data_IF_963284854043
#
_entry.id   IF_963284854043
#
_cell.length_a   1.000
_cell.length_b   1.000
_cell.length_c   1.000
_cell.angle_alpha   90.00
_cell.angle_beta   90.00
_cell.angle_gamma   90.00
#
_symmetry.space_group_name_H-M   'P 1'
#
loop_
_entity.id
_entity.type
_entity.pdbx_description
1 polymer ?
#
# COMPACT_ATOMS: atom_id res chain seq x y z
N UNK A 1 -11.32 -12.70 16.85
CA UNK A 1 -11.09 -11.98 15.45
C UNK A 1 -12.21 -12.38 14.73
N UNK A 2 -12.01 -13.80 13.87
CA UNK A 2 -12.95 -13.73 12.50
C UNK A 2 -13.98 -13.96 12.77
N UNK A 3 -14.42 -14.19 14.06
CA UNK A 3 -16.05 -14.12 14.23
C UNK A 3 -16.67 -12.78 14.20
N UNK A 4 -15.35 -11.98 14.88
CA UNK A 4 -15.99 -10.56 15.21
C UNK A 4 -15.60 -9.34 13.63
N UNK A 5 -14.41 -9.98 12.82
CA UNK A 5 -14.39 -10.05 11.12
C UNK A 5 -15.84 -10.06 10.69
N UNK A 6 -16.21 -10.97 10.70
CA UNK A 6 -17.31 -11.44 9.76
C UNK A 6 -18.84 -10.81 10.65
N UNK A 7 -18.77 -10.26 11.44
CA UNK A 7 -19.71 -9.47 12.44
C UNK A 7 -19.72 -8.57 11.91
N UNK A 8 -18.36 -7.91 11.95
CA UNK A 8 -18.62 -6.32 11.29
C UNK A 8 -18.49 -6.13 9.59
N UNK A 9 -18.33 -7.38 9.00
CA UNK A 9 -18.96 -7.04 7.37
C UNK A 9 -20.35 -6.71 7.27
N UNK A 10 -20.71 -8.30 8.00
CA UNK A 10 -22.60 -7.74 7.84
C UNK A 10 -23.26 -6.80 8.60
N UNK A 11 -22.56 -5.99 9.62
CA UNK A 11 -23.54 -4.98 10.31
C UNK A 11 -22.84 -3.88 10.62
N UNK A 12 -21.75 -3.46 9.76
CA UNK A 12 -21.47 -2.34 9.09
C UNK A 12 -22.13 -1.35 9.31
N UNK A 13 -22.26 -0.07 9.98
CA UNK A 13 -22.93 0.78 9.22
C UNK A 13 -23.35 1.96 11.20
N UNK A 14 -23.69 3.08 10.65
CA UNK A 14 -23.83 3.71 12.10
C UNK A 14 -25.44 3.82 12.11
N UNK A 15 -26.41 3.38 12.15
CA UNK A 15 -28.06 2.77 12.37
C UNK A 15 -27.76 1.87 12.94
N UNK A 16 -28.50 2.73 14.58
CA UNK A 16 -28.81 2.19 15.40
C UNK A 16 -29.30 0.69 15.65
N UNK A 17 -30.61 0.66 14.98
CA UNK A 17 -31.66 -1.13 14.96
C UNK A 17 -30.91 -2.16 13.85
N UNK A 18 -30.29 -1.28 12.96
CA UNK A 18 -29.89 -2.16 11.84
C UNK A 18 -28.45 -2.30 11.45
N UNK A 19 -27.77 -1.80 11.94
CA UNK A 19 -26.52 -2.18 12.50
C UNK A 19 -25.56 -1.79 13.91
N UNK A 20 -25.92 -1.32 14.83
CA UNK A 20 -25.29 -0.62 16.16
C UNK A 20 -25.53 -2.30 16.65
N UNK A 21 -27.24 -2.07 17.14
CA UNK A 21 -27.55 -3.31 17.80
C UNK A 21 -27.41 -4.59 17.63
N UNK A 22 -27.81 -4.89 16.46
CA UNK A 22 -27.11 -6.26 15.68
C UNK A 22 -25.79 -6.99 16.00
N UNK A 23 -25.14 -5.58 15.62
CA UNK A 23 -23.64 -6.25 15.91
C UNK A 23 -23.22 -6.24 17.67
N UNK A 24 -23.66 -4.92 17.99
CA UNK A 24 -23.65 -5.76 19.71
C UNK A 24 -24.31 -6.61 20.28
N UNK A 25 -25.47 -7.22 20.00
CA UNK A 25 -26.09 -8.25 20.01
C UNK A 25 -25.12 -9.37 19.50
N UNK A 26 -24.79 -9.59 18.40
CA UNK A 26 -23.87 -10.43 17.75
C UNK A 26 -22.41 -10.75 18.70
N UNK A 27 -21.83 -9.66 19.35
CA UNK A 27 -20.51 -9.63 20.57
C UNK A 27 -21.04 -10.23 20.82
N UNK A 28 -21.94 -9.92 21.86
CA UNK A 28 -22.48 -10.37 23.08
C UNK A 28 -22.43 -12.20 22.91
N UNK A 29 -23.01 -12.33 21.96
CA UNK A 29 -23.28 -14.02 21.88
C UNK A 29 -22.19 -14.54 21.81
N UNK A 30 -20.90 -14.10 21.11
CA UNK A 30 -20.08 -14.62 20.64
C UNK A 30 -19.33 -14.95 22.36
N UNK A 31 -19.36 -13.87 23.13
CA UNK A 31 -18.81 -13.81 24.57
C UNK A 31 -19.43 -15.25 24.91
N UNK A 32 -20.98 -15.11 25.19
CA UNK A 32 -21.51 -16.03 25.37
C UNK A 32 -21.25 -17.49 24.92
N UNK A 33 -21.06 -17.87 23.96
CA UNK A 33 -20.57 -19.09 23.48
C UNK A 33 -19.27 -19.43 23.61
N UNK A 34 -18.25 -18.45 23.25
CA UNK A 34 -17.04 -18.62 23.83
C UNK A 34 -16.71 -19.01 25.02
N UNK A 35 -17.36 -18.58 26.31
CA UNK A 35 -17.75 -18.96 27.80
C UNK A 35 -18.34 -20.75 27.67
N UNK A 36 -18.88 -20.62 27.16
CA UNK A 36 -19.88 -22.10 27.28
C UNK A 36 -19.13 -22.94 26.68
N UNK A 37 -17.82 -22.75 26.06
CA UNK A 37 -16.97 -23.01 25.31
C UNK A 37 -15.68 -23.85 26.15
N UNK A 38 -15.28 -22.53 27.04
CA UNK A 38 -14.48 -22.58 27.76
C UNK A 38 -14.79 -23.84 28.83
N UNK A 39 -16.53 -23.35 29.33
CA UNK A 39 -16.49 -24.27 30.76
C UNK A 39 -16.56 -26.23 30.37
N UNK A 40 -17.53 -25.64 28.99
CA UNK A 40 -17.39 -27.08 27.93
C UNK A 40 -15.76 -27.87 28.41
N UNK A 41 -15.22 -27.09 27.20
CA UNK A 41 -13.56 -27.49 27.44
C UNK A 41 -13.37 -27.93 29.10
N UNK A 42 -13.01 -26.68 30.05
CA UNK A 42 -12.76 -27.45 31.08
C UNK A 42 -13.51 -29.06 31.97
N UNK A 43 -14.90 -29.01 31.65
CA UNK A 43 -15.33 -30.26 32.32
C UNK A 43 -15.02 -31.26 31.25
N UNK A 44 -14.98 -31.27 29.94
CA UNK A 44 -14.34 -32.22 28.87
C UNK A 44 -12.83 -32.38 29.27
N UNK A 45 -11.94 -31.77 29.35
CA UNK A 45 -10.20 -32.20 29.79
C UNK A 45 -10.74 -32.99 30.79
N UNK A 46 -11.25 -32.61 31.85
CA UNK A 46 -11.07 -33.33 33.49
C UNK A 46 -11.70 -34.98 33.31
N UNK A 47 -12.19 -34.81 32.71
CA UNK A 47 -12.80 -36.20 31.39
C UNK A 47 -11.62 -36.91 30.81
N UNK A 48 -10.76 -36.31 30.22
CA UNK A 48 -9.69 -36.83 29.28
C UNK A 48 -8.75 -37.32 30.41
N UNK A 49 -8.45 -36.31 30.75
CA UNK A 49 -7.50 -36.48 31.82
C UNK A 49 -7.60 -37.49 33.38
N UNK A 50 -8.33 -38.18 33.41
CA UNK A 50 -9.14 -39.54 33.99
C UNK A 50 -8.91 -40.63 33.01
N UNK A 51 -8.91 -40.33 31.76
CA UNK A 51 -7.95 -41.46 30.62
C UNK A 51 -6.86 -41.42 30.24
N UNK A 52 -6.12 -40.24 30.25
CA UNK A 52 -4.87 -40.55 29.63
C UNK A 52 -4.03 -38.97 30.13
N UNK A 53 -2.99 -38.93 30.50
CA UNK A 53 -2.31 -37.64 30.33
C UNK A 53 -2.26 -36.63 29.44
N UNK A 54 -2.18 -37.13 28.32
CA UNK A 54 -1.59 -36.40 27.04
C UNK A 54 -2.96 -36.51 25.98
N UNK A 55 -3.56 -36.91 26.51
CA UNK A 55 -5.38 -36.55 25.24
C UNK A 55 -5.50 -34.95 25.41
N UNK A 56 -5.28 -34.17 26.34
CA UNK A 56 -5.91 -33.12 26.55
C UNK A 56 -4.87 -32.46 25.21
N UNK A 57 -3.34 -32.65 25.65
CA UNK A 57 -2.47 -31.23 24.77
C UNK A 57 -2.18 -32.46 23.42
N UNK A 58 -2.74 -33.16 23.14
CA UNK A 58 -2.93 -34.17 22.03
C UNK A 58 -3.88 -33.29 21.27
N UNK A 59 -4.92 -33.20 21.51
CA UNK A 59 -6.27 -32.58 21.58
C UNK A 59 -6.11 -31.04 20.72
N UNK A 60 -5.30 -30.32 21.71
CA UNK A 60 -4.87 -28.90 21.70
C UNK A 60 -4.02 -28.24 20.87
N UNK A 61 -3.09 -29.63 20.41
CA UNK A 61 -1.70 -29.69 19.67
C UNK A 61 -2.77 -29.56 17.73
N UNK A 62 -3.66 -30.82 17.75
CA UNK A 62 -4.10 -30.82 16.38
C UNK A 62 -5.30 -29.67 16.40
N UNK A 63 -5.84 -29.07 17.56
CA UNK A 63 -6.65 -28.06 17.46
C UNK A 63 -5.30 -26.69 16.26
N UNK A 64 -4.31 -25.94 17.36
CA UNK A 64 -3.68 -25.75 16.84
C UNK A 64 -2.88 -25.89 15.05
N UNK A 65 -2.85 -26.74 14.79
CA UNK A 65 -2.61 -27.33 13.10
C UNK A 65 -3.23 -27.13 12.70
N UNK A 66 -4.59 -27.33 13.03
CA UNK A 66 -5.70 -27.73 12.33
C UNK A 66 -6.02 -25.78 11.71
N UNK A 67 -6.00 -24.93 12.89
CA UNK A 67 -6.53 -23.44 12.86
C UNK A 67 -5.18 -22.56 12.20
N UNK A 68 -3.79 -23.48 12.18
CA UNK A 68 -2.67 -22.76 11.21
C UNK A 68 -2.49 -22.87 10.39
N UNK A 69 -3.39 -24.23 9.33
CA UNK A 69 -3.30 -24.96 8.79
C UNK A 69 -4.44 -24.04 7.78
N UNK A 70 -5.29 -23.48 8.18
CA UNK A 70 -6.34 -22.48 7.97
C UNK A 70 -5.98 -21.28 7.59
N UNK A 71 -5.12 -20.38 8.12
CA UNK A 71 -4.63 -19.53 8.21
C UNK A 71 -3.82 -19.34 7.21
N UNK A 72 -2.46 -20.88 6.91
CA UNK A 72 -1.96 -20.38 5.92
C UNK A 72 -2.57 -20.74 4.46
N UNK A 73 -3.46 -21.31 4.47
CA UNK A 73 -4.59 -21.35 3.45
C UNK A 73 -4.92 -20.03 3.26
N UNK A 74 -5.28 -18.96 3.56
CA UNK A 74 -5.54 -17.93 3.62
C UNK A 74 -6.86 -18.05 3.62
N UNK A 75 -7.58 -18.73 4.22
CA UNK A 75 -9.21 -18.78 4.35
C UNK A 75 -9.74 -18.10 5.62
N UNK A 76 -8.77 -17.28 6.47
CA UNK A 76 -8.77 -16.24 7.44
C UNK A 76 -8.70 -14.79 6.88
N UNK A 77 -8.25 -14.88 5.83
CA UNK A 77 -7.68 -13.27 5.52
C UNK A 77 -9.00 -12.36 5.42
N UNK A 78 -9.75 -12.31 4.98
CA UNK A 78 -10.71 -11.82 4.80
C UNK A 78 -11.79 -11.04 6.44
N UNK A 79 -11.67 -12.02 7.02
CA UNK A 79 -11.67 -11.81 8.37
C UNK A 79 -11.28 -11.23 8.68
N UNK A 80 -9.38 -11.22 8.94
CA UNK A 80 -8.30 -10.85 9.84
C UNK A 80 -8.58 -9.21 8.77
N UNK A 81 -8.76 -8.89 7.48
CA UNK A 81 -8.81 -7.60 7.13
C UNK A 81 -9.90 -6.93 7.23
N UNK A 82 -11.41 -7.57 7.46
CA UNK A 82 -12.05 -6.49 8.03
C UNK A 82 -11.95 -6.48 9.96
N UNK A 83 -11.61 -6.94 10.44
CA UNK A 83 -11.22 -7.18 11.94
C UNK A 83 -10.31 -5.87 12.01
N UNK A 84 -9.06 -5.75 11.31
CA UNK A 84 -8.34 -4.60 11.25
C UNK A 84 -9.04 -3.71 10.77
N UNK A 85 -9.52 -3.25 9.50
CA UNK A 85 -10.52 -2.18 9.82
C UNK A 85 -11.51 -1.22 10.92
N UNK A 86 -11.89 -2.78 11.38
CA UNK A 86 -13.13 -2.10 12.92
C UNK A 86 -11.85 -1.56 14.14
N UNK A 87 -10.86 -2.37 14.16
CA UNK A 87 -10.14 -2.00 15.16
C UNK A 87 -9.38 -0.75 14.64
N UNK A 88 -8.45 -0.67 13.31
CA UNK A 88 -7.96 0.72 12.69
C UNK A 88 -8.57 2.03 12.59
N UNK A 89 -10.19 1.72 12.74
CA UNK A 89 -10.94 2.29 12.45
C UNK A 89 -11.29 3.42 11.25
N UNK A 90 -11.37 4.76 10.54
CA UNK A 90 -10.97 5.81 9.96
C UNK A 90 -9.96 5.52 8.95
N UNK A 91 -8.59 5.54 9.94
CA UNK A 91 -7.72 5.62 8.92
C UNK A 91 -7.04 4.06 8.08
N UNK A 92 -7.79 2.53 8.38
CA UNK A 92 -7.38 1.71 7.93
C UNK A 92 -8.33 1.61 6.94
N UNK A 93 -9.42 2.10 7.21
CA UNK A 93 -10.68 1.80 5.83
C UNK A 93 -10.47 3.11 4.66
N UNK A 94 -9.81 4.15 4.87
CA UNK A 94 -9.07 4.87 4.05
C UNK A 94 -7.94 4.23 3.42
N UNK A 95 -6.84 3.61 4.02
CA UNK A 95 -5.89 2.72 3.49
C UNK A 95 -6.21 1.82 2.20
N UNK A 96 -7.51 0.91 2.81
CA UNK A 96 -7.85 -0.14 2.28
C UNK A 96 -8.79 0.44 0.63
N UNK A 97 -9.61 1.74 0.71
CA UNK A 97 -10.47 2.16 -0.39
C UNK A 97 -8.78 2.51 -1.40
N UNK A 98 -8.19 3.18 -0.94
CA UNK A 98 -7.38 3.29 -1.44
C UNK A 98 -6.22 2.69 -2.61
N UNK A 99 -5.99 1.73 -1.45
CA UNK A 99 -5.39 0.11 -2.35
C UNK A 99 -6.43 -0.35 -3.18
N UNK A 100 -7.92 -0.10 -3.06
CA UNK A 100 -8.65 -0.40 -4.45
C UNK A 100 -8.65 0.36 -5.41
N UNK A 101 -8.76 1.50 -5.82
CA UNK A 101 -8.42 2.60 -5.95
C UNK A 101 -7.18 2.29 -7.15
N UNK A 102 -5.70 1.99 -6.67
CA UNK A 102 -4.71 1.65 -7.45
C UNK A 102 -4.70 0.31 -8.19
N UNK A 103 -5.35 -0.96 -7.38
CA UNK A 103 -6.10 -1.84 -8.27
C UNK A 103 -6.66 -1.79 -9.28
N UNK A 104 -7.54 -1.20 -9.07
CA UNK A 104 -8.92 -0.45 -10.58
C UNK A 104 -8.25 0.09 -10.91
N UNK A 105 -6.80 1.55 -11.39
CA UNK A 105 -5.93 1.88 -11.66
C UNK A 105 -5.61 0.68 -12.40
N UNK A 106 -4.48 -0.24 -12.28
CA UNK A 106 -4.12 -1.21 -12.59
C UNK A 106 -4.37 -2.14 -13.86
N UNK A 107 -5.81 -2.16 -13.38
CA UNK A 107 -7.24 -2.94 -14.14
C UNK A 107 -7.27 -1.94 -15.91
N UNK A 108 -6.99 -1.08 -15.42
CA UNK A 108 -7.08 -0.20 -16.60
C UNK A 108 -6.13 -0.13 -17.65
N UNK A 109 -5.02 -0.40 -16.85
CA UNK A 109 -3.86 0.04 -17.84
C UNK A 109 -3.80 -0.86 -19.15
N UNK A 110 -3.47 0.10 -20.55
CA UNK A 110 -3.36 -0.93 -21.66
C UNK A 110 -2.31 -1.63 -21.93
N UNK A 111 -2.02 -3.03 -21.38
CA UNK A 111 -0.98 -4.06 -21.88
C UNK A 111 -0.04 -3.76 -22.74
N UNK A 112 -0.57 -3.34 -23.91
CA UNK A 112 0.34 -3.29 -25.00
C UNK A 112 1.75 -2.21 -24.90
N UNK A 113 1.22 -0.97 -24.79
CA UNK A 113 2.04 0.56 -23.79
C UNK A 113 2.42 0.33 -23.18
N UNK A 114 2.24 -0.59 -21.94
CA UNK A 114 2.65 -0.98 -20.47
C UNK A 114 4.33 -1.98 -20.77
N UNK A 115 3.73 -2.71 -21.64
CA UNK A 115 4.93 -3.49 -22.18
C UNK A 115 6.37 -3.08 -22.91
N UNK A 116 5.76 -2.44 -23.64
CA UNK A 116 6.83 -0.77 -24.12
C UNK A 116 7.57 -0.62 -22.94
N UNK A 117 6.79 0.65 -22.18
CA UNK A 117 7.16 1.22 -21.31
C UNK A 117 8.45 0.70 -19.99
N UNK A 118 7.96 -0.77 -20.02
CA UNK A 118 9.20 -2.11 -19.18
C UNK A 118 9.75 -2.50 -19.62
N UNK A 119 9.82 -2.49 -21.08
CA UNK A 119 11.14 -2.54 -21.97
C UNK A 119 11.53 -1.04 -21.92
N UNK A 120 11.38 -0.19 -21.91
CA UNK A 120 12.32 1.22 -21.99
C UNK A 120 13.00 1.25 -20.69
N UNK A 121 12.11 0.62 -19.77
CA UNK A 121 12.86 0.96 -18.00
C UNK A 121 13.99 0.44 -18.11
N UNK A 122 14.36 -1.40 -18.73
CA UNK A 122 15.41 -1.81 -18.16
C UNK A 122 16.93 -0.94 -18.44
N UNK A 123 16.67 0.06 -19.42
CA UNK A 123 17.83 0.60 -19.05
C UNK A 123 18.27 1.23 -18.51
N UNK A 124 17.09 1.56 -16.78
CA UNK A 124 17.63 3.08 -15.81
C UNK A 124 17.49 1.75 -14.79
N UNK A 125 16.73 0.54 -15.02
CA UNK A 125 16.34 -0.12 -13.50
C UNK A 125 17.79 -0.43 -13.20
N UNK A 126 18.87 -0.92 -12.99
CA UNK A 126 20.00 -0.62 -12.45
C UNK A 126 20.20 0.56 -11.72
N UNK A 127 20.35 1.59 -12.23
CA UNK A 127 20.21 2.99 -11.33
C UNK A 127 19.21 2.97 -10.47
N UNK A 128 17.93 3.04 -10.69
CA UNK A 128 16.84 3.00 -9.82
C UNK A 128 17.20 2.09 -9.02
N UNK A 129 17.36 0.59 -8.60
CA UNK A 129 17.18 -0.14 -7.71
C UNK A 129 18.28 0.60 -7.02
N UNK A 130 19.61 0.75 -7.31
CA UNK A 130 20.57 1.23 -6.06
C UNK A 130 20.49 2.79 -5.76
N UNK A 131 19.75 3.44 -6.36
CA UNK A 131 19.34 4.64 -5.92
C UNK A 131 17.63 4.65 -4.77
N UNK A 132 16.83 3.51 -5.26
CA UNK A 132 15.97 3.15 -3.79
C UNK A 132 16.95 2.21 -3.02
N UNK A 133 17.73 1.75 -2.70
CA UNK A 133 18.30 1.03 -1.41
C UNK A 133 18.95 2.48 -1.09
N UNK A 134 19.60 3.26 -1.32
CA UNK A 134 20.52 4.93 -0.65
C UNK A 134 19.51 4.91 -0.21
N UNK A 135 17.83 5.55 -0.42
CA UNK A 135 16.96 5.94 0.42
C UNK A 135 16.11 5.29 1.00
N UNK A 136 16.51 4.23 1.26
CA UNK A 136 15.36 3.26 1.66
C UNK A 136 13.78 3.75 1.28
N UNK A 137 13.77 3.12 -0.12
CA UNK A 137 12.48 2.93 -0.96
C UNK A 137 12.30 1.92 -1.21
N UNK A 138 10.78 1.65 -1.78
CA UNK A 138 10.65 0.61 -2.30
C UNK A 138 10.86 0.66 -4.15
N UNK A 139 11.94 0.12 -4.76
CA UNK A 139 12.37 0.03 -6.02
C UNK A 139 11.02 0.44 -7.59
N UNK A 140 10.14 -0.85 -6.75
CA UNK A 140 9.52 -0.58 -7.43
C UNK A 140 8.29 0.81 -7.59
N UNK A 141 7.89 1.17 -6.33
CA UNK A 141 7.98 2.57 -6.10
C UNK A 141 8.55 3.78 -6.89
N UNK A 142 9.82 3.54 -7.01
CA UNK A 142 10.70 4.79 -7.76
C UNK A 142 9.98 4.42 -9.33
N UNK A 143 10.23 3.11 -9.93
CA UNK A 143 9.93 3.14 -11.22
C UNK A 143 8.62 3.25 -11.52
N UNK A 144 7.56 3.39 -10.12
CA UNK A 144 6.21 3.90 -10.61
C UNK A 144 6.28 5.00 -10.84
N UNK A 145 6.84 5.96 -10.04
CA UNK A 145 7.40 7.51 -10.28
C UNK A 145 7.54 7.56 -11.89
N UNK A 146 9.39 7.20 -11.86
CA UNK A 146 9.75 6.95 -13.13
C UNK A 146 8.56 7.17 -14.75
N UNK A 147 7.88 6.03 -14.51
CA UNK A 147 6.88 5.49 -15.21
C UNK A 147 5.60 6.62 -15.73
N UNK A 148 5.29 7.03 -14.42
CA UNK A 148 4.29 8.44 -14.43
C UNK A 148 4.68 9.65 -14.69
N UNK A 149 6.48 10.10 -15.02
CA UNK A 149 6.63 11.42 -15.18
C UNK A 149 6.97 11.23 -16.90
N UNK A 150 7.49 10.14 -16.93
CA UNK A 150 8.22 10.34 -18.37
C UNK A 150 7.87 9.10 -19.22
N UNK A 151 7.49 8.01 -18.60
CA UNK A 151 7.23 6.81 -19.28
C UNK A 151 8.53 6.23 -20.04
N UNK A 152 9.25 6.33 -19.04
CA UNK A 152 11.05 6.06 -19.29
C UNK A 152 11.34 6.65 -20.55
N UNK A 153 11.04 7.91 -20.62
CA UNK A 153 11.42 8.67 -22.18
C UNK A 153 11.94 10.20 -21.00
N UNK A 154 13.63 10.44 -20.74
CA UNK A 154 14.21 11.52 -20.35
C UNK A 154 13.85 12.73 -21.62
N UNK A 155 13.10 13.82 -21.06
CA UNK A 155 12.93 14.81 -21.54
C UNK A 155 13.27 16.30 -20.84
N UNK A 156 13.14 17.17 -21.48
CA UNK A 156 12.89 18.78 -20.75
C UNK A 156 11.53 18.84 -21.02
N UNK A 157 10.60 19.25 -19.91
CA UNK A 157 9.25 20.06 -20.52
C UNK A 157 9.05 21.03 -20.61
N UNK A 158 7.78 21.78 -20.86
CA UNK A 158 7.69 23.01 -21.26
C UNK A 158 7.54 23.81 -19.89
N UNK A 159 7.11 22.86 -18.92
CA UNK A 159 6.73 23.07 -17.62
C UNK A 159 8.04 23.38 -16.58
N UNK A 160 9.38 22.92 -17.09
CA UNK A 160 10.52 23.39 -16.36
C UNK A 160 11.17 21.48 -16.03
N UNK A 161 10.50 20.79 -15.70
CA UNK A 161 10.46 19.30 -15.55
C UNK A 161 11.61 18.80 -16.42
N UNK A 162 12.62 18.17 -15.82
CA UNK A 162 13.81 17.52 -16.39
C UNK A 162 14.34 16.11 -16.13
N UNK A 163 14.64 15.34 -17.26
CA UNK A 163 15.47 14.17 -17.16
C UNK A 163 13.79 13.36 -16.74
N UNK A 164 14.59 11.95 -16.44
CA UNK A 164 13.64 10.89 -15.95
C UNK A 164 12.14 10.92 -14.89
N UNK A 165 12.71 11.67 -14.07
CA UNK A 165 11.75 11.84 -12.94
C UNK A 165 11.25 13.49 -13.25
N UNK A 166 11.01 13.67 -14.04
CA UNK A 166 10.89 15.31 -14.63
C UNK A 166 10.53 16.44 -13.21
N UNK A 167 12.01 16.34 -12.76
CA UNK A 167 12.56 17.46 -11.40
C UNK A 167 12.24 18.70 -11.98
N UNK A 168 11.14 19.52 -11.40
CA UNK A 168 11.47 20.66 -11.65
C UNK A 168 12.33 21.46 -10.31
N UNK A 169 12.49 21.19 -8.94
CA UNK A 169 12.93 21.85 -8.05
C UNK A 169 13.47 20.75 -6.92
N UNK A 170 14.37 21.10 -6.42
CA UNK A 170 15.01 20.12 -5.45
C UNK A 170 15.81 21.21 -4.62
N UNK A 171 14.72 20.81 -3.45
CA UNK A 171 15.79 21.53 -2.15
C UNK A 171 17.46 21.22 -2.33
N UNK A 172 17.89 22.48 -1.59
CA UNK A 172 19.22 22.67 -1.47
C UNK A 172 20.07 21.77 -0.67
N UNK A 173 19.90 21.58 0.26
CA UNK A 173 20.20 20.82 1.09
C UNK A 173 20.01 18.85 0.69
N UNK A 174 19.22 18.50 -0.50
CA UNK A 174 19.38 17.42 -0.60
C UNK A 174 20.07 17.77 -1.89
N UNK A 175 20.19 18.12 -2.86
CA UNK A 175 20.79 18.57 -4.11
C UNK A 175 22.67 18.53 -3.41
N UNK A 176 23.44 19.39 -2.30
CA UNK A 176 24.21 19.00 -1.99
C UNK A 176 24.60 17.53 -0.93
N UNK A 177 23.45 16.60 -0.97
CA UNK A 177 23.42 15.42 -0.26
C UNK A 177 23.77 14.18 -1.18
N UNK A 178 23.15 14.53 -2.12
CA UNK A 178 23.55 13.42 -3.65
C UNK A 178 24.55 13.83 -4.32
N UNK A 179 24.99 15.37 -4.43
CA UNK A 179 26.40 15.98 -4.93
C UNK A 179 27.68 14.97 -4.13
N UNK A 180 27.76 14.93 -2.74
CA UNK A 180 28.63 14.14 -2.12
C UNK A 180 28.92 12.86 -2.00
N UNK A 181 27.34 12.46 -2.45
CA UNK A 181 27.04 10.49 -2.46
C UNK A 181 27.72 10.14 -3.67
N UNK A 182 27.25 11.10 -5.12
CA UNK A 182 28.13 10.45 -6.79
C UNK A 182 29.31 11.18 -6.75
N UNK A 183 29.96 11.70 -6.16
CA UNK A 183 31.27 12.11 -6.14
C UNK A 183 31.74 13.45 -7.04
N UNK A 184 30.68 13.71 -7.98
CA UNK A 184 30.65 15.04 -8.56
C UNK A 184 30.12 16.39 -8.19
N UNK A 185 30.06 16.47 -7.08
CA UNK A 185 30.19 17.78 -7.23
C UNK A 185 28.33 18.72 -6.63
N UNK A 186 27.97 18.98 -8.02
CA UNK A 186 26.37 19.24 -8.52
C UNK A 186 25.86 18.19 -9.51
N UNK A 187 24.86 17.33 -8.71
CA UNK A 187 24.39 16.70 -10.18
C UNK A 187 23.30 17.49 -10.93
N UNK A 188 23.81 16.45 -12.18
CA UNK A 188 23.29 17.40 -13.69
C UNK A 188 21.56 16.39 -14.23
N UNK A 189 20.40 17.53 -13.67
CA UNK A 189 19.38 16.93 -13.92
C UNK A 189 19.23 16.30 -15.33
N UNK A 190 19.82 16.48 -16.73
CA UNK A 190 19.79 15.50 -17.67
C UNK A 190 20.65 14.19 -18.02
N UNK A 191 21.55 14.03 -16.66
CA UNK A 191 22.32 12.61 -16.63
C UNK A 191 20.70 11.60 -15.80
N UNK A 192 20.55 10.52 -16.45
CA UNK A 192 19.73 9.78 -16.03
C UNK A 192 19.83 9.13 -14.64
N UNK A 193 21.50 9.23 -14.02
CA UNK A 193 22.03 8.69 -13.01
C UNK A 193 22.10 9.88 -12.13
N UNK A 194 21.73 10.93 -12.23
CA UNK A 194 21.94 11.83 -11.08
C UNK A 194 20.47 12.51 -11.11
N UNK A 195 19.72 12.59 -11.95
CA UNK A 195 18.48 12.70 -11.72
C UNK A 195 17.50 11.33 -11.05
N UNK A 196 17.92 10.53 -10.86
CA UNK A 196 17.42 9.55 -10.48
C UNK A 196 17.55 9.59 -8.86
N UNK A 197 19.35 9.93 -8.31
CA UNK A 197 19.19 10.08 -7.36
C UNK A 197 18.72 10.70 -6.06
N UNK A 198 18.87 12.26 -7.02
CA UNK A 198 17.70 13.45 -6.98
C UNK A 198 16.70 13.24 -6.65
N UNK A 199 15.42 12.58 -7.80
CA UNK A 199 14.17 12.09 -7.55
C UNK A 199 13.62 11.20 -6.18
N UNK A 200 14.52 10.14 -6.22
CA UNK A 200 14.54 9.58 -4.97
C UNK A 200 15.13 10.24 -3.54
N UNK A 201 16.08 10.94 -3.21
CA UNK A 201 16.26 11.77 -2.03
C UNK A 201 14.92 12.85 -1.79
N UNK A 202 14.76 13.11 -3.03
CA UNK A 202 13.31 14.67 -3.24
C UNK A 202 12.59 13.53 -2.49
N UNK A 203 11.90 12.46 -3.15
CA UNK A 203 11.14 11.71 -2.63
C UNK A 203 11.17 11.31 -0.98
N UNK A 204 12.03 10.32 -0.83
CA UNK A 204 12.46 10.51 0.51
C UNK A 204 12.07 11.47 1.63
N UNK A 205 12.45 13.06 1.28
CA UNK A 205 12.42 13.73 1.82
C UNK A 205 11.29 14.49 2.25
N UNK A 206 10.20 13.82 0.99
CA UNK A 206 8.59 14.53 0.82
C UNK A 206 7.79 13.41 1.81
N UNK A 207 8.55 12.15 1.60
CA UNK A 207 7.53 11.44 2.65
C UNK A 207 7.91 11.12 4.38
N UNK A 208 9.23 11.70 4.51
CA UNK A 208 9.35 12.04 5.94
C UNK A 208 8.61 13.87 6.44
N UNK A 209 8.61 14.33 5.28
CA UNK A 209 7.61 15.62 5.92
C UNK A 209 5.91 15.60 6.16
N UNK A 210 5.61 14.19 5.21
CA UNK A 210 4.69 13.57 5.36
C UNK A 210 3.61 12.78 6.33
N UNK A 211 4.83 12.67 7.16
CA UNK A 211 4.48 11.79 8.50
C UNK A 211 4.41 10.06 7.79
N UNK A 212 5.19 9.58 6.94
CA UNK A 212 5.56 8.78 6.01
C UNK A 212 4.16 8.30 5.36
N UNK A 213 3.24 9.23 5.31
CA UNK A 213 2.05 8.91 4.17
C UNK A 213 2.09 8.88 3.02
N UNK A 214 2.33 7.59 2.46
CA UNK A 214 2.66 7.38 1.11
C UNK A 214 2.22 8.26 -0.19
N UNK A 215 0.64 8.24 0.00
CA UNK A 215 -0.44 8.85 -0.75
C UNK A 215 0.13 10.62 -0.58
N UNK A 216 0.37 11.41 0.43
CA UNK A 216 0.45 12.48 0.77
C UNK A 216 1.67 13.31 0.41
N UNK A 217 2.91 12.03 0.25
CA UNK A 217 4.26 11.99 0.16
C UNK A 217 4.69 12.02 -1.41
N UNK A 218 3.89 11.07 -2.32
CA UNK A 218 3.39 11.32 -3.63
C UNK A 218 3.09 12.40 -4.07
N UNK A 219 1.71 12.54 -3.49
CA UNK A 219 1.28 14.16 -3.91
C UNK A 219 2.27 15.78 -3.56
N UNK A 220 3.04 15.60 -2.65
CA UNK A 220 3.78 16.45 -2.69
C UNK A 220 5.07 16.79 -3.14
N UNK A 221 5.41 15.05 -4.02
CA UNK A 221 6.23 15.53 -5.00
C UNK A 221 5.78 16.02 -6.34
N UNK A 222 4.80 15.66 -6.70
CA UNK A 222 3.97 16.16 -7.44
C UNK A 222 3.35 17.78 -7.70
N UNK A 223 3.13 18.36 -6.11
CA UNK A 223 2.34 19.73 -6.55
C UNK A 223 3.42 20.92 -5.57
N UNK A 224 4.16 19.84 -4.67
CA UNK A 224 5.47 20.82 -3.97
C UNK A 224 4.79 20.42 -2.47
N UNK A 225 5.04 20.74 -1.64
CA UNK A 225 4.84 20.41 0.04
C UNK A 225 3.76 22.02 0.44
N UNK A 226 5.08 22.93 0.05
CA UNK A 226 4.23 24.63 0.33
C UNK A 226 3.77 25.49 -0.73
N UNK A 227 3.54 26.49 -0.45
CA UNK A 227 3.35 27.65 -0.91
C UNK A 227 2.33 27.66 -2.29
N UNK A 228 0.84 27.20 -2.15
CA UNK A 228 -0.09 26.72 -2.81
C UNK A 228 -0.52 25.46 -3.32
N UNK A 229 1.40 24.90 -2.56
CA UNK A 229 0.70 23.08 -2.53
C UNK A 229 0.47 22.63 -1.76
N UNK A 230 0.72 21.50 -1.41
CA UNK A 230 0.10 20.21 -0.70
C UNK A 230 -0.52 20.89 0.91
N UNK A 231 0.28 21.33 1.44
CA UNK A 231 0.26 22.12 2.76
C UNK A 231 -0.66 23.10 2.71
N UNK A 232 -0.77 24.18 1.83
CA UNK A 232 -2.18 24.95 1.84
C UNK A 232 -3.29 24.49 1.83
N UNK A 233 -3.37 23.65 0.58
CA UNK A 233 -4.77 22.78 0.00
C UNK A 233 -5.03 21.98 1.62
N UNK A 234 -4.40 21.46 2.31
CA UNK A 234 -4.39 20.51 3.66
C UNK A 234 -5.22 21.69 4.67
N UNK A 235 -4.60 22.92 5.08
CA UNK A 235 -4.80 23.76 5.97
C UNK A 235 -6.44 24.35 5.10
N UNK A 236 -6.76 24.86 4.26
CA UNK A 236 -7.83 25.71 3.84
C UNK A 236 -8.69 24.39 3.75
N UNK A 237 -8.74 23.50 4.09
CA UNK A 237 -10.08 22.32 3.52
C UNK A 237 -10.09 21.68 5.04
N UNK A 238 -9.29 21.82 6.00
CA UNK A 238 -8.68 21.26 7.52
C UNK A 238 -8.63 19.53 7.02
N UNK A 239 -8.01 18.80 6.02
CA UNK A 239 -7.57 18.08 5.90
C UNK A 239 -6.18 17.20 5.86
N UNK A 240 -6.27 16.33 7.04
CA UNK A 240 -4.80 15.55 7.40
C UNK A 240 -4.56 14.21 6.83
N UNK A 241 -5.46 13.93 5.88
CA UNK A 241 -4.93 12.52 4.80
C UNK A 241 -5.47 12.56 3.36
N UNK A 242 -5.09 11.94 2.56
CA UNK A 242 -5.13 12.00 0.92
C UNK A 242 -6.65 11.32 0.70
N UNK A 243 -7.37 10.96 1.47
CA UNK A 243 -8.74 10.58 1.16
C UNK A 243 -9.62 11.53 1.50
N UNK A 244 -9.32 12.56 2.51
CA UNK A 244 -9.83 13.84 2.63
C UNK A 244 -9.78 14.94 1.56
N UNK A 245 -8.64 14.70 1.41
CA UNK A 245 -8.03 15.95 0.39
C UNK A 245 -8.50 16.05 -1.05
N UNK A 246 -8.31 14.50 -1.16
CA UNK A 246 -8.75 13.83 -2.51
C UNK A 246 -9.85 14.62 -3.76
N UNK A 247 -11.34 15.41 -2.85
CA UNK A 247 -12.25 15.40 -3.71
C UNK A 247 -11.66 17.19 -4.22
N UNK A 248 -11.41 17.64 -3.08
CA UNK A 248 -10.63 19.32 -3.40
C UNK A 248 -9.40 19.37 -4.69
N UNK A 249 -8.70 18.23 -4.83
CA UNK A 249 -7.90 18.25 -5.71
C UNK A 249 -8.51 18.45 -7.19
N UNK A 250 -7.44 19.22 -8.09
CA UNK A 250 -7.85 18.97 -9.68
C UNK A 250 -7.66 17.31 -10.22
N UNK A 251 -8.24 17.38 -11.12
CA UNK A 251 -8.09 15.89 -11.39
C UNK A 251 -6.49 15.25 -11.59
N UNK A 252 -5.09 16.12 -12.22
CA UNK A 252 -4.35 15.55 -12.57
C UNK A 252 -3.36 15.11 -10.95
N UNK A 253 -3.37 16.28 -10.27
CA UNK A 253 -2.47 15.93 -8.75
C UNK A 253 -3.57 14.94 -8.06
N UNK A 254 -5.07 14.85 -8.13
CA UNK A 254 -5.97 13.84 -7.69
C UNK A 254 -5.69 12.34 -8.20
N UNK A 255 -5.08 12.13 -9.05
CA UNK A 255 -5.39 10.98 -9.78
C UNK A 255 -3.52 10.26 -9.95
N UNK A 256 -2.57 11.74 -9.19
CA UNK A 256 -0.98 11.17 -9.38
C UNK A 256 -0.64 9.97 -8.57
N UNK A 257 -0.75 9.81 -7.47
CA UNK A 257 -0.52 8.62 -6.38
C UNK A 257 -0.98 7.66 -6.46
N UNK A 258 -2.51 7.56 -7.02
CA UNK A 258 -3.06 6.37 -7.72
C UNK A 258 -2.69 5.85 -9.08
N UNK A 259 -1.58 6.68 -9.32
CA UNK A 259 -1.27 6.35 -11.03
C UNK A 259 -0.15 5.91 -10.80
N UNK A 260 0.86 6.67 -9.89
CA UNK A 260 1.94 6.05 -9.74
C UNK A 260 2.42 4.60 -8.78
N UNK A 261 1.40 4.48 -8.22
CA UNK A 261 1.20 3.00 -7.77
C UNK A 261 0.53 1.96 -8.62
N UNK A 262 -0.36 2.73 -9.44
CA UNK A 262 -0.56 1.11 -10.68
C UNK A 262 0.27 0.70 -11.32
N UNK A 263 1.54 1.46 -11.58
CA UNK A 263 2.69 1.52 -12.37
C UNK A 263 3.28 0.95 -11.64
N UNK A 264 3.61 1.00 -10.36
CA UNK A 264 4.55 0.49 -9.23
C UNK A 264 4.08 -1.03 -9.28
N UNK A 265 2.90 -1.27 -8.83
CA UNK A 265 1.98 -2.43 -9.11
C UNK A 265 2.50 -3.23 -9.99
N UNK A 266 2.66 -2.78 -11.20
CA UNK A 266 3.29 -3.32 -12.72
C UNK A 266 4.58 -3.76 -12.78
N UNK A 267 5.60 -2.62 -12.08
CA UNK A 267 6.83 -3.81 -12.05
C UNK A 267 6.69 -4.52 -10.98
N UNK A 268 6.23 -4.47 -9.78
CA UNK A 268 5.86 -5.46 -8.69
C UNK A 268 6.07 -7.09 -9.42
N UNK A 269 4.48 -6.78 -10.45
CA UNK A 269 4.14 -7.91 -11.01
C UNK A 269 5.42 -8.71 -12.04
N UNK A 270 5.75 -7.71 -12.85
CA UNK A 270 7.09 -8.14 -13.16
C UNK A 270 8.05 -8.92 -12.60
N UNK A 271 8.26 -8.17 -11.44
CA UNK A 271 9.85 -8.59 -10.54
C UNK A 271 9.71 -10.09 -9.97
N UNK A 272 7.94 -9.91 -9.66
CA UNK A 272 7.30 -11.71 -8.72
C UNK A 272 7.70 -12.80 -10.19
N UNK A 273 6.80 -12.20 -10.97
CA UNK A 273 5.78 -13.60 -11.56
C UNK A 273 6.60 -13.36 -13.23
N UNK A 274 7.85 -12.68 -13.82
CA UNK A 274 8.42 -12.75 -14.73
C UNK A 274 7.37 -11.86 -15.79
N UNK A 275 6.14 -11.29 -15.86
CA UNK A 275 5.28 -11.20 -16.80
C UNK A 275 4.51 -10.62 -16.18
N UNK A 276 3.62 -10.10 -17.18
CA UNK A 276 2.46 -8.48 -17.06
C UNK A 276 0.87 -10.09 -16.40
N UNK A 277 0.35 -9.88 -15.27
CA UNK A 277 -0.95 -10.42 -15.56
C UNK A 277 -1.96 -9.55 -16.21
N UNK A 278 -3.06 -10.02 -16.83
CA UNK A 278 -4.25 -9.49 -16.88
C UNK A 278 -5.50 -9.97 -15.88
N UNK A 279 -5.50 -8.39 -15.05
CA UNK A 279 -6.35 -8.74 -13.85
C UNK A 279 -7.77 -9.56 -13.94
N UNK A 280 -8.33 -9.51 -14.94
CA UNK A 280 -9.54 -10.44 -15.12
C UNK A 280 -9.47 -11.84 -15.68
N UNK A 281 -8.06 -12.01 -15.90
CA UNK A 281 -7.81 -13.77 -16.07
C UNK A 281 -7.82 -14.67 -14.98
N UNK A 282 -8.42 -15.84 -15.12
CA UNK A 282 -8.24 -16.81 -13.49
C UNK A 282 -8.44 -16.16 -12.17
N UNK A 283 -7.43 -16.58 -11.78
CA UNK A 283 -7.00 -16.36 -10.66
C UNK A 283 -6.03 -15.03 -10.14
N UNK A 284 -6.06 -14.28 -11.15
CA UNK A 284 -4.52 -13.24 -10.99
C UNK A 284 -5.62 -12.06 -10.24
N UNK A 285 -6.53 -11.57 -10.19
CA UNK A 285 -6.57 -10.56 -9.44
C UNK A 285 -6.48 -10.88 -7.80
N UNK A 286 -6.39 -12.32 -7.41
CA UNK A 286 -6.16 -12.65 -5.84
C UNK A 286 -4.73 -12.68 -5.53
N UNK A 287 -4.13 -13.24 -6.98
CA UNK A 287 -2.19 -12.98 -7.05
C UNK A 287 -2.16 -11.61 -6.93
N UNK A 288 -2.72 -10.51 -7.44
CA UNK A 288 -2.11 -9.23 -7.72
C UNK A 288 -2.48 -8.74 -6.66
N UNK A 289 -3.48 -8.86 -5.82
CA UNK A 289 -3.78 -8.40 -4.67
C UNK A 289 -2.56 -8.90 -3.70
N UNK A 290 -2.22 -10.23 -3.51
CA UNK A 290 -1.25 -10.45 -2.23
C UNK A 290 -0.02 -10.08 -2.45
N UNK A 291 0.45 -9.71 -3.80
CA UNK A 291 1.39 -8.85 -4.19
C UNK A 291 1.64 -7.68 -3.20
N UNK A 292 0.49 -7.21 -3.05
CA UNK A 292 0.40 -6.17 -2.24
C UNK A 292 0.64 -5.00 -3.38
N UNK A 293 0.69 -3.20 -2.78
CA UNK A 293 0.82 -2.31 -3.38
C UNK A 293 2.51 -1.71 -2.78
N UNK A 294 3.26 -1.79 -3.82
CA UNK A 294 4.19 -1.13 -3.58
C UNK A 294 4.42 0.04 -2.23
N UNK A 295 5.31 0.09 -1.09
CA UNK A 295 4.92 1.08 -0.58
C UNK A 295 3.96 1.34 0.40
N UNK A 296 3.38 0.57 0.42
CA UNK A 296 2.34 0.29 1.43
C UNK A 296 1.77 -0.35 2.60
#
# INVERSE_FOLDING_TARGET
MVALGYGAEHFSGTRFLTSLLPFAAGVLGIMLTAGLLLTGWLRWRRWLLAKSPFLPAALSLCGVFFLGGMIIQGQLYWAFGHFRTLVGGRAEAGRVTLTHQVFASYRRLDAGPLQKMIERAQTFTADIDKAAKAFDLDPDLLHGVAAAESSFQPRTSKDGGQGLFQITQVPTGIMNQVGRMLGNGKPQMNDPRDNTYAAAATLAYYLKQMNDDLFLGLLAYNIGPANGGLRFIMQQYGATDFVTIQPYLQQLPRDYPIRVLAFALAFRIIRKEGKLLAYEEGLNAVRIQHLGVPGL
#
